data_IF_650736859416
#
_entry.id   IF_650736859416
#
_cell.length_a   1.000
_cell.length_b   1.000
_cell.length_c   1.000
_cell.angle_alpha   90.00
_cell.angle_beta   90.00
_cell.angle_gamma   90.00
#
_symmetry.space_group_name_H-M   'P 1'
#
loop_
_entity.id
_entity.type
_entity.pdbx_description
1 polymer ?
#
# COMPACT_ATOMS: atom_id res chain seq x y z
N UNK A 1 5.60 -9.78 -7.81
CA UNK A 1 3.99 -10.15 -8.24
C UNK A 1 3.52 -11.40 -7.65
N UNK A 2 2.41 -11.45 -6.58
CA UNK A 2 2.28 -12.53 -5.58
C UNK A 2 0.99 -13.33 -6.88
N UNK A 3 1.25 -14.76 -7.62
CA UNK A 3 0.56 -15.30 -7.90
C UNK A 3 -0.78 -16.08 -7.36
N UNK A 4 -1.80 -16.04 -7.29
CA UNK A 4 -2.30 -16.39 -6.00
C UNK A 4 -2.71 -18.00 -7.41
N UNK A 5 -2.59 -19.16 -7.31
CA UNK A 5 -3.20 -20.09 -8.34
C UNK A 5 -4.40 -20.55 -8.10
N UNK A 6 -5.25 -20.88 -8.90
CA UNK A 6 -6.56 -20.81 -9.42
C UNK A 6 -6.54 -22.42 -8.24
N UNK A 7 -7.53 -22.68 -7.91
CA UNK A 7 -7.75 -23.81 -6.68
C UNK A 7 -7.34 -24.80 -7.81
N UNK A 8 -7.69 -25.26 -8.88
CA UNK A 8 -7.09 -26.32 -9.79
C UNK A 8 -5.86 -26.49 -10.63
N UNK A 9 -5.23 -25.80 -10.04
CA UNK A 9 -3.79 -25.44 -10.22
C UNK A 9 -3.02 -26.11 -8.87
N UNK A 10 -3.57 -26.25 -7.86
CA UNK A 10 -3.01 -27.06 -6.62
C UNK A 10 -2.38 -28.29 -6.59
N UNK A 11 -1.74 -28.46 -6.59
CA UNK A 11 -0.73 -29.62 -6.44
C UNK A 11 -0.12 -29.49 -5.51
N UNK A 12 0.21 -30.83 -4.75
CA UNK A 12 0.40 -30.97 -3.13
C UNK A 12 2.18 -30.57 -3.19
N UNK A 13 2.72 -30.79 -4.48
CA UNK A 13 4.14 -29.76 -4.83
C UNK A 13 4.57 -28.72 -4.64
N UNK A 14 3.36 -27.96 -5.74
CA UNK A 14 3.05 -26.26 -5.76
C UNK A 14 3.04 -26.15 -4.02
N UNK A 15 2.39 -26.77 -2.99
CA UNK A 15 1.85 -26.37 -1.89
C UNK A 15 2.93 -26.38 -1.33
N UNK A 16 4.21 -26.67 -1.24
CA UNK A 16 4.94 -26.78 -0.40
C UNK A 16 6.55 -25.23 -0.27
N UNK A 17 5.98 -24.84 -1.46
CA UNK A 17 7.53 -23.79 -1.51
C UNK A 17 7.02 -22.19 -1.42
N UNK A 18 5.62 -21.95 -1.30
CA UNK A 18 5.67 -20.54 -1.13
C UNK A 18 4.87 -19.71 0.07
N UNK A 19 4.82 -20.99 1.16
CA UNK A 19 3.80 -20.90 1.86
C UNK A 19 4.32 -21.70 3.54
N UNK A 20 5.15 -22.50 3.65
CA UNK A 20 5.50 -23.04 4.66
C UNK A 20 5.23 -22.67 6.21
N UNK A 21 6.17 -21.66 6.41
CA UNK A 21 5.38 -20.86 7.83
C UNK A 21 4.23 -20.72 8.25
N UNK A 22 3.42 -19.78 7.25
CA UNK A 22 1.71 -19.68 7.49
C UNK A 22 0.82 -20.85 7.36
N UNK A 23 1.28 -22.08 6.83
CA UNK A 23 1.06 -23.43 6.30
C UNK A 23 1.05 -24.30 8.11
N UNK A 24 2.11 -24.40 8.30
CA UNK A 24 2.74 -24.93 9.32
C UNK A 24 1.82 -24.51 10.64
N UNK A 25 1.59 -23.07 11.21
CA UNK A 25 1.30 -22.56 11.85
C UNK A 25 -0.48 -22.74 11.70
N UNK A 26 -1.00 -22.47 10.65
CA UNK A 26 -2.47 -23.07 10.21
C UNK A 26 -2.99 -24.35 10.78
N UNK A 27 -1.82 -25.18 10.41
CA UNK A 27 -1.91 -26.69 10.32
C UNK A 27 -2.30 -27.35 11.80
N UNK A 28 -1.29 -26.41 12.98
CA UNK A 28 -1.46 -26.55 14.36
C UNK A 28 -2.18 -25.79 15.23
N UNK A 29 -3.05 -24.93 14.61
CA UNK A 29 -3.84 -24.13 15.11
C UNK A 29 -5.69 -24.26 15.02
N UNK A 30 -5.88 -25.04 13.26
CA UNK A 30 -6.70 -25.10 13.07
C UNK A 30 -7.69 -26.38 14.13
N UNK A 31 -8.67 -25.69 14.11
CA UNK A 31 -10.11 -26.68 15.11
C UNK A 31 -11.61 -26.03 13.86
N UNK A 32 -11.78 -27.19 13.83
CA UNK A 32 -13.42 -27.44 12.76
C UNK A 32 -14.66 -27.66 13.90
N UNK A 33 -15.81 -26.70 13.60
CA UNK A 33 -15.81 -25.43 12.74
C UNK A 33 -14.98 -24.32 13.55
N UNK A 34 -14.45 -23.69 13.01
CA UNK A 34 -13.96 -22.07 12.68
C UNK A 34 -14.98 -21.39 13.60
N UNK A 35 -14.73 -20.57 14.51
CA UNK A 35 -15.76 -19.98 15.43
C UNK A 35 -15.17 -18.64 15.14
N UNK A 36 -16.35 -17.50 14.68
CA UNK A 36 -16.14 -15.98 14.30
C UNK A 36 -15.12 -15.34 15.14
N UNK A 37 -14.83 -15.68 16.11
CA UNK A 37 -13.65 -15.14 16.88
C UNK A 37 -12.23 -15.20 16.41
N UNK A 38 -12.31 -16.59 15.98
CA UNK A 38 -10.88 -17.03 15.01
C UNK A 38 -10.96 -16.42 14.04
N UNK A 39 -11.53 -16.50 13.42
CA UNK A 39 -11.91 -15.75 12.18
C UNK A 39 -11.64 -14.07 12.47
N UNK A 40 -12.08 -13.62 13.40
CA UNK A 40 -11.62 -12.43 13.82
C UNK A 40 -10.51 -11.99 13.85
N UNK A 41 -9.95 -12.84 14.98
CA UNK A 41 -8.32 -12.69 14.99
C UNK A 41 -7.27 -12.90 14.48
N UNK A 42 -7.47 -13.83 13.02
CA UNK A 42 -6.67 -13.65 12.29
C UNK A 42 -6.73 -12.75 10.96
N UNK A 43 -8.29 -12.15 10.84
CA UNK A 43 -8.17 -11.06 9.54
C UNK A 43 -7.90 -9.82 10.54
N UNK A 44 -8.16 -9.79 11.87
CA UNK A 44 -8.48 -8.33 12.48
C UNK A 44 -7.30 -7.37 11.72
N UNK A 45 -5.62 -7.81 11.80
CA UNK A 45 -4.42 -7.13 11.91
C UNK A 45 -5.00 -6.52 10.51
N UNK A 46 -5.58 -7.14 9.11
CA UNK A 46 -5.81 -6.53 7.78
C UNK A 46 -6.68 -5.71 7.62
N UNK A 47 -7.41 -5.24 9.06
CA UNK A 47 -8.59 -4.57 8.54
C UNK A 47 -8.05 -2.99 8.68
N UNK A 48 -9.03 -2.29 8.01
CA UNK A 48 -8.74 -0.73 7.49
C UNK A 48 -9.65 0.55 8.75
N UNK A 49 -8.93 1.30 9.41
CA UNK A 49 -9.95 1.97 10.12
C UNK A 49 -9.99 3.41 9.79
N UNK A 50 -10.92 4.25 10.18
CA UNK A 50 -11.63 5.59 9.82
C UNK A 50 -10.26 6.29 10.20
N UNK A 51 -9.30 6.48 10.58
CA UNK A 51 -8.21 7.19 11.14
C UNK A 51 -6.92 6.78 10.36
N UNK A 52 -6.68 5.92 9.21
CA UNK A 52 -6.36 5.58 8.03
C UNK A 52 -6.63 6.56 7.15
N UNK A 53 -8.10 6.66 6.87
CA UNK A 53 -8.77 6.57 5.53
C UNK A 53 -8.15 8.67 5.96
N UNK A 54 -8.34 9.33 7.26
CA UNK A 54 -8.54 10.22 7.72
C UNK A 54 -6.68 10.95 7.36
N UNK A 55 -5.81 10.39 7.79
CA UNK A 55 -4.56 10.43 7.26
C UNK A 55 -4.14 10.41 6.04
N UNK A 56 -4.76 9.98 4.67
CA UNK A 56 -4.77 9.14 3.42
C UNK A 56 -5.34 10.81 2.82
N UNK A 57 -6.89 11.02 3.39
CA UNK A 57 -7.33 12.46 2.98
C UNK A 57 -6.44 13.63 3.23
N UNK A 58 -5.93 13.68 4.29
CA UNK A 58 -5.38 14.95 4.47
C UNK A 58 -4.06 15.06 4.03
N UNK A 59 -3.67 13.88 3.21
CA UNK A 59 -2.70 14.12 2.68
C UNK A 59 -2.93 14.51 1.76
N UNK A 60 -3.85 13.82 0.57
CA UNK A 60 -4.32 14.72 -0.45
C UNK A 60 -4.57 15.50 -0.79
N UNK A 61 -5.26 16.87 0.25
CA UNK A 61 -5.28 17.95 0.13
C UNK A 61 -4.48 18.66 -0.03
N UNK A 62 -2.58 18.05 0.52
CA UNK A 62 -1.55 18.54 0.71
C UNK A 62 -0.76 18.42 -1.18
N UNK A 63 -0.84 17.91 -1.53
CA UNK A 63 -0.27 17.26 -3.13
C UNK A 63 -0.47 18.39 -4.05
N UNK A 64 -1.73 18.74 -4.21
CA UNK A 64 -1.75 19.92 -5.18
C UNK A 64 -0.99 21.45 -4.68
N UNK A 65 -1.37 22.03 -3.68
CA UNK A 65 -1.02 23.13 -2.75
C UNK A 65 0.35 22.89 -2.57
N UNK A 66 1.21 22.07 -2.87
CA UNK A 66 2.63 21.48 -2.97
C UNK A 66 3.54 21.23 -4.19
N UNK A 67 2.09 21.41 -5.16
CA UNK A 67 2.61 20.87 -6.31
C UNK A 67 3.14 22.50 -6.90
N UNK A 68 1.92 22.95 -6.67
CA UNK A 68 1.29 24.53 -6.99
C UNK A 68 2.74 25.43 -6.25
N UNK A 69 2.88 25.24 -5.52
CA UNK A 69 3.86 26.10 -4.85
C UNK A 69 5.43 25.78 -5.09
N UNK A 70 5.63 24.64 -5.48
CA UNK A 70 6.88 24.40 -6.51
C UNK A 70 7.02 24.84 -7.58
N UNK A 71 5.66 24.85 -7.96
CA UNK A 71 5.44 25.14 -10.00
C UNK A 71 5.61 26.52 -9.78
N UNK A 72 5.22 27.56 -8.86
CA UNK A 72 5.40 28.92 -9.00
C UNK A 72 7.14 29.42 -8.35
N UNK A 73 7.47 28.68 -7.79
CA UNK A 73 8.98 28.88 -8.00
C UNK A 73 9.91 28.85 -8.82
N UNK A 74 9.49 27.22 -9.82
CA UNK A 74 9.95 27.22 -11.15
C UNK A 74 10.00 28.68 -11.96
N UNK A 75 8.72 28.90 -11.59
CA UNK A 75 7.95 30.22 -12.59
C UNK A 75 8.60 31.45 -12.12
N UNK A 76 9.24 31.37 -10.83
CA UNK A 76 9.94 33.19 -10.81
C UNK A 76 11.32 33.09 -11.00
N UNK A 77 12.11 32.14 -11.28
CA UNK A 77 13.69 32.18 -11.99
C UNK A 77 14.15 32.81 -10.87
N UNK A 78 14.16 32.42 -9.49
CA UNK A 78 15.07 32.99 -8.30
C UNK A 78 16.06 32.17 -8.85
N UNK A 79 17.49 32.91 -8.83
CA UNK A 79 18.46 32.24 -8.47
C UNK A 79 19.54 31.49 -7.14
N UNK A 80 18.71 31.37 -6.15
CA UNK A 80 18.96 30.77 -5.37
C UNK A 80 18.26 29.08 -5.42
N UNK A 81 17.36 29.13 -6.18
CA UNK A 81 17.14 27.70 -6.35
C UNK A 81 17.41 27.06 -7.18
N UNK A 82 18.01 25.66 -7.48
CA UNK A 82 18.23 24.99 -9.03
C UNK A 82 17.10 24.45 -9.49
N UNK A 83 16.94 24.75 -10.38
CA UNK A 83 15.56 24.85 -11.63
C UNK A 83 15.25 23.29 -11.77
N UNK A 84 16.50 22.30 -12.09
CA UNK A 84 16.43 20.49 -12.03
C UNK A 84 15.68 20.02 -11.53
N UNK A 85 16.63 20.55 -9.78
CA UNK A 85 15.90 20.10 -8.78
C UNK A 85 14.12 20.09 -8.09
N UNK A 86 14.05 21.31 -8.43
CA UNK A 86 12.50 21.86 -8.58
C UNK A 86 11.49 20.86 -9.32
N UNK A 87 12.09 20.89 -11.57
CA UNK A 87 11.57 20.05 -11.89
C UNK A 87 11.03 18.40 -11.42
N UNK A 88 12.32 18.43 -10.61
CA UNK A 88 12.32 16.71 -10.49
C UNK A 88 11.42 16.39 -8.93
N UNK A 89 11.55 17.53 -8.06
CA UNK A 89 10.82 17.86 -6.78
C UNK A 89 9.04 17.97 -7.23
N UNK A 90 8.42 18.59 -8.24
CA UNK A 90 7.77 18.83 -9.05
C UNK A 90 6.94 17.10 -9.52
N UNK A 91 7.77 16.30 -10.53
CA UNK A 91 7.39 15.35 -10.94
C UNK A 91 7.16 14.06 -10.32
N UNK A 92 8.19 13.98 -9.08
CA UNK A 92 7.72 13.11 -7.78
C UNK A 92 6.48 13.39 -7.13
N UNK A 93 6.01 14.35 -6.44
CA UNK A 93 4.90 14.52 -6.21
C UNK A 93 3.54 14.85 -7.20
N UNK A 94 3.85 14.78 -8.36
CA UNK A 94 2.61 15.15 -9.48
C UNK A 94 1.80 13.40 -9.46
N UNK A 95 3.02 12.46 -9.46
CA UNK A 95 2.97 10.81 -9.54
C UNK A 95 2.05 10.49 -8.95
N UNK A 96 1.66 10.80 -7.75
CA UNK A 96 1.43 10.62 -6.11
C UNK A 96 -0.33 10.48 -6.30
N UNK A 97 -1.07 12.14 -7.07
CA UNK A 97 -2.33 12.11 -6.82
C UNK A 97 -3.60 11.04 -7.05
N UNK A 98 -3.17 10.55 -8.42
CA UNK A 98 -4.48 9.67 -8.45
C UNK A 98 -4.06 8.67 -7.84
N UNK A 99 -2.93 7.69 -7.62
CA UNK A 99 -3.02 6.28 -7.07
C UNK A 99 -3.41 6.11 -5.76
N UNK A 100 -3.29 7.55 -4.71
CA UNK A 100 -3.42 7.87 -3.28
C UNK A 100 -5.08 7.95 -3.71
N UNK A 101 -6.32 8.57 -3.98
CA UNK A 101 -7.47 9.23 -4.64
C UNK A 101 -7.86 7.27 -5.23
N UNK A 102 -7.36 7.02 -5.74
CA UNK A 102 -8.15 5.75 -5.39
C UNK A 102 -7.73 4.32 -4.45
N UNK A 103 -6.70 4.96 -3.70
CA UNK A 103 -6.62 3.82 -2.03
C UNK A 103 -7.26 4.27 -0.76
N UNK A 104 -7.91 5.76 -0.83
CA UNK A 104 -8.85 6.27 -0.43
C UNK A 104 -10.14 5.69 -0.67
N UNK A 105 -10.63 5.78 -1.98
CA UNK A 105 -11.82 5.46 -1.82
C UNK A 105 -11.84 4.10 -1.68
N UNK A 106 -10.99 3.03 -2.20
CA UNK A 106 -10.82 1.78 -1.66
C UNK A 106 -11.54 1.55 -0.21
N UNK A 107 -10.62 2.05 0.70
CA UNK A 107 -9.95 2.25 2.20
C UNK A 107 -11.76 2.28 2.49
N UNK A 108 -12.48 3.75 1.86
CA UNK A 108 -13.58 3.69 2.03
C UNK A 108 -14.84 2.37 2.20
N UNK A 109 -14.43 1.58 0.73
CA UNK A 109 -15.14 0.56 0.30
C UNK A 109 -14.73 -0.37 1.37
N UNK A 110 -13.55 -0.98 1.80
CA UNK A 110 -13.24 -1.70 2.69
C UNK A 110 -14.03 -1.37 4.11
N UNK A 111 -14.13 -0.54 5.02
CA UNK A 111 -14.96 -0.06 5.78
C UNK A 111 -16.14 -0.62 5.97
N UNK A 112 -17.16 -0.43 4.68
CA UNK A 112 -18.17 -1.16 4.01
C UNK A 112 -18.48 -2.36 4.77
N UNK A 113 -17.21 -3.11 4.23
CA UNK A 113 -17.86 -4.38 3.87
C UNK A 113 -17.11 -5.50 4.51
N UNK A 114 -16.23 -5.22 5.20
CA UNK A 114 -14.70 -5.78 5.74
C UNK A 114 -15.78 -6.74 6.99
N UNK A 115 -17.05 -6.40 7.68
CA UNK A 115 -17.33 -7.62 8.48
C UNK A 115 -18.28 -8.50 7.84
N UNK A 116 -18.84 -8.13 7.06
CA UNK A 116 -19.96 -8.89 6.07
C UNK A 116 -18.29 -9.84 5.50
N UNK A 117 -17.58 -9.23 5.47
CA UNK A 117 -16.46 -10.14 4.43
C UNK A 117 -16.02 -11.30 5.55
N UNK A 118 -15.95 -11.22 6.84
CA UNK A 118 -15.55 -11.89 7.83
C UNK A 118 -16.40 -13.19 8.34
N UNK A 119 -17.63 -13.16 7.96
CA UNK A 119 -18.99 -13.70 8.14
C UNK A 119 -18.95 -14.57 6.40
N UNK A 120 -18.62 -13.90 5.06
CA UNK A 120 -18.68 -14.76 4.36
C UNK A 120 -17.22 -15.61 4.37
N UNK A 121 -16.47 -15.57 5.05
CA UNK A 121 -14.69 -15.76 4.48
C UNK A 121 -14.75 -17.13 5.85
N UNK A 122 -15.70 -17.00 7.05
CA UNK A 122 -16.28 -17.77 8.04
C UNK A 122 -17.29 -19.46 7.05
N UNK A 123 -18.04 -18.74 6.39
CA UNK A 123 -19.17 -19.87 6.00
C UNK A 123 -18.41 -20.35 4.83
N UNK A 124 -17.43 -19.74 4.18
CA UNK A 124 -16.70 -20.56 3.21
C UNK A 124 -15.72 -21.47 3.82
N UNK A 125 -15.52 -21.22 4.71
CA UNK A 125 -13.60 -21.95 5.21
C UNK A 125 -14.42 -23.27 5.87
N UNK A 126 -15.79 -23.17 6.59
CA UNK A 126 -16.45 -24.05 7.20
C UNK A 126 -17.30 -24.90 6.18
N UNK A 127 -18.27 -24.42 4.98
CA UNK A 127 -18.53 -25.13 4.08
C UNK A 127 -17.43 -26.61 3.57
N UNK A 128 -16.53 -25.86 3.60
CA UNK A 128 -15.40 -26.24 2.17
C UNK A 128 -15.25 -27.98 2.45
N UNK A 129 -15.16 -28.54 3.98
CA UNK A 129 -15.19 -29.84 3.99
C UNK A 129 -16.30 -30.88 3.61
N UNK A 130 -17.24 -30.04 3.62
CA UNK A 130 -18.91 -30.65 2.99
C UNK A 130 -19.31 -30.85 1.68
N UNK A 131 -18.11 -30.30 1.23
CA UNK A 131 -18.90 -29.94 -0.55
C UNK A 131 -18.42 -31.76 -1.13
N UNK A 132 -19.73 -32.12 -1.64
CA UNK A 132 -19.70 -33.42 -2.23
C UNK A 132 -19.68 -33.14 -4.14
N UNK A 133 -21.10 -32.16 -4.12
CA UNK A 133 -21.42 -32.37 -5.94
C UNK A 133 -20.41 -31.00 -6.60
N UNK A 134 -20.48 -31.51 -8.09
CA UNK A 134 -19.91 -30.66 -8.88
C UNK A 134 -20.47 -29.46 -9.11
N UNK A 135 -22.09 -29.42 -8.51
CA UNK A 135 -22.63 -27.87 -8.61
C UNK A 135 -22.41 -27.43 -8.14
N UNK A 136 -22.19 -28.42 -5.90
CA UNK A 136 -21.97 -27.39 -4.77
C UNK A 136 -20.49 -27.05 -5.41
N UNK A 137 -19.22 -27.33 -6.05
CA UNK A 137 -18.28 -27.13 -5.99
C UNK A 137 -18.16 -25.55 -7.07
N UNK A 138 -19.19 -25.38 -7.79
CA UNK A 138 -19.21 -24.83 -9.01
C UNK A 138 -19.18 -22.79 -8.38
N UNK A 139 -20.84 -23.09 -7.46
CA UNK A 139 -21.01 -22.34 -6.54
C UNK A 139 -20.31 -21.61 -5.97
N UNK A 140 -19.40 -22.40 -5.09
CA UNK A 140 -18.43 -22.12 -3.77
C UNK A 140 -17.10 -21.34 -4.29
N UNK A 141 -16.92 -22.06 -5.86
CA UNK A 141 -15.84 -21.59 -6.31
C UNK A 141 -15.89 -19.77 -7.00
N UNK A 142 -17.44 -20.05 -7.43
CA UNK A 142 -17.70 -18.55 -7.68
C UNK A 142 -18.00 -17.58 -6.38
N UNK A 143 -18.53 -18.04 -5.39
CA UNK A 143 -18.27 -17.25 -4.07
C UNK A 143 -16.82 -16.79 -3.54
N UNK A 144 -16.00 -17.58 -3.63
CA UNK A 144 -14.45 -17.56 -3.21
C UNK A 144 -14.10 -17.08 -4.36
N UNK A 145 -13.94 -16.75 -5.69
CA UNK A 145 -13.72 -15.95 -6.36
C UNK A 145 -13.92 -14.32 -5.75
N UNK A 146 -15.47 -14.25 -5.75
CA UNK A 146 -15.96 -13.32 -5.35
C UNK A 146 -15.18 -12.37 -3.91
N UNK A 147 -14.90 -13.11 -2.91
CA UNK A 147 -14.08 -12.41 -2.12
C UNK A 147 -12.82 -12.46 -2.49
N UNK A 148 -11.93 -12.92 -3.58
CA UNK A 148 -10.65 -12.37 -3.96
C UNK A 148 -10.66 -10.87 -4.71
N UNK A 149 -12.05 -11.10 -5.38
CA UNK A 149 -11.93 -9.65 -6.06
C UNK A 149 -12.16 -8.76 -5.32
N UNK A 150 -12.94 -8.52 -4.36
CA UNK A 150 -13.01 -7.59 -3.07
C UNK A 150 -11.29 -6.94 -2.74
N UNK A 151 -10.86 -8.43 -2.27
CA UNK A 151 -9.33 -7.93 -1.21
C UNK A 151 -8.45 -7.21 -2.49
N UNK A 152 -8.92 -7.79 -3.47
CA UNK A 152 -7.50 -7.68 -5.09
C UNK A 152 -8.08 -6.55 -6.09
N UNK A 153 -9.36 -6.24 -5.77
CA UNK A 153 -10.04 -5.00 -7.04
C UNK A 153 -10.01 -5.41 -8.46
N UNK A 154 -9.75 -7.13 -8.90
CA UNK A 154 -9.69 -7.27 -9.63
C UNK A 154 -9.86 -9.29 -9.91
N UNK A 155 -10.40 -9.28 -11.03
CA UNK A 155 -10.98 -10.44 -11.37
C UNK A 155 -10.26 -11.54 -11.87
N UNK A 156 -8.34 -10.97 -12.20
CA UNK A 156 -7.55 -11.98 -12.10
C UNK A 156 -6.73 -12.20 -11.27
N UNK A 157 -7.23 -12.01 -10.36
CA UNK A 157 -6.46 -12.29 -8.42
C UNK A 157 -5.05 -11.36 -8.54
N UNK A 158 -5.14 -10.32 -9.05
CA UNK A 158 -3.53 -9.33 -8.55
C UNK A 158 -4.07 -8.08 -8.63
N UNK A 159 -3.34 -7.59 -7.87
CA UNK A 159 -3.65 -5.92 -7.90
C UNK A 159 -3.05 -4.76 -9.53
N UNK A 160 -3.75 -4.04 -9.96
CA UNK A 160 -2.91 -3.35 -11.09
C UNK A 160 -1.96 -2.37 -10.79
N UNK A 161 -1.06 -2.50 -10.66
CA UNK A 161 0.04 -1.27 -10.31
C UNK A 161 -0.31 0.22 -10.01
N UNK A 162 -0.86 0.48 -11.34
CA UNK A 162 -1.19 2.15 -11.83
C UNK A 162 -2.75 2.41 -10.16
N UNK A 163 -3.30 1.56 -10.16
CA UNK A 163 -4.16 2.10 -9.07
C UNK A 163 -3.66 1.65 -7.71
N UNK A 164 -2.62 1.39 -7.35
CA UNK A 164 -1.98 1.56 -6.15
C UNK A 164 -0.71 2.00 -5.78
N UNK A 165 -0.98 3.13 -4.47
CA UNK A 165 0.31 2.75 -4.00
C UNK A 165 1.64 1.99 -3.88
N UNK A 166 2.59 1.55 -4.68
CA UNK A 166 3.15 1.10 -4.99
C UNK A 166 4.86 1.37 -4.15
N UNK A 167 5.73 0.58 -3.79
CA UNK A 167 6.73 0.47 -3.42
C UNK A 167 7.92 1.45 -4.19
N UNK A 168 7.81 1.59 -5.60
CA UNK A 168 8.81 2.66 -6.14
C UNK A 168 8.14 4.44 -5.85
N UNK A 169 7.12 4.20 -5.72
CA UNK A 169 6.47 5.67 -4.73
C UNK A 169 6.97 6.18 -3.76
N UNK A 170 6.95 5.17 -2.55
CA UNK A 170 7.15 5.36 -1.52
C UNK A 170 8.71 5.49 -0.97
N UNK A 171 9.68 4.91 -2.10
CA UNK A 171 10.79 4.82 -1.82
C UNK A 171 10.85 6.55 -2.43
N UNK A 172 10.34 6.95 -3.84
CA UNK A 172 10.58 8.19 -4.27
C UNK A 172 10.18 9.12 -3.29
N UNK A 173 9.37 9.18 -2.20
CA UNK A 173 8.95 10.05 -1.44
C UNK A 173 9.99 10.20 -0.37
N UNK A 174 10.47 9.19 0.11
CA UNK A 174 11.68 8.96 1.15
C UNK A 174 12.75 9.72 0.44
N UNK A 175 13.27 9.23 -0.51
CA UNK A 175 14.50 10.02 -1.35
C UNK A 175 14.34 11.54 -1.49
N UNK A 176 12.79 12.23 -1.86
CA UNK A 176 12.51 13.47 -1.99
C UNK A 176 12.95 14.04 -0.72
N UNK A 177 12.49 13.11 0.55
CA UNK A 177 12.57 13.67 2.20
C UNK A 177 13.86 14.20 2.54
N UNK A 178 14.53 13.21 2.22
CA UNK A 178 16.13 13.15 2.28
C UNK A 178 16.54 13.85 1.52
N UNK A 179 16.40 13.63 0.68
CA UNK A 179 17.03 14.83 0.00
C UNK A 179 17.04 16.95 -0.01
N UNK A 180 15.73 17.23 0.39
CA UNK A 180 14.95 17.98 1.02
C UNK A 180 15.54 18.98 2.31
N UNK A 181 15.96 17.71 2.95
CA UNK A 181 16.98 18.06 4.58
C UNK A 181 17.95 18.36 4.25
N UNK A 182 19.04 18.21 3.05
CA UNK A 182 20.03 18.26 2.58
C UNK A 182 20.36 19.48 1.85
N UNK A 183 19.14 20.30 1.62
CA UNK A 183 18.67 21.72 0.62
C UNK A 183 19.01 21.20 -0.87
N UNK A 184 18.54 20.44 -1.03
CA UNK A 184 17.96 20.05 -3.02
C UNK A 184 17.60 20.65 -3.62
N UNK A 185 16.65 21.87 -3.19
CA UNK A 185 16.19 22.57 -4.16
C UNK A 185 16.88 23.54 -4.19
N UNK A 186 18.28 24.38 -3.71
CA UNK A 186 18.79 25.18 -3.66
C UNK A 186 20.41 24.89 -4.96
N UNK A 187 20.63 26.31 -4.86
CA UNK A 187 21.57 25.83 -6.11
C UNK A 187 22.77 26.05 -5.00
N UNK A 188 23.80 25.24 -5.39
CA UNK A 188 25.05 24.89 -4.68
C UNK A 188 25.97 26.00 -5.48
N UNK A 189 27.04 26.34 -5.34
CA UNK A 189 28.21 27.32 -6.07
C UNK A 189 29.25 25.96 -6.38
N UNK A 190 29.95 26.41 -7.49
CA UNK A 190 31.12 24.80 -8.06
C UNK A 190 32.23 24.78 -6.88
N UNK A 191 32.54 25.65 -5.73
CA UNK A 191 33.17 25.92 -5.27
C UNK A 191 32.80 25.10 -4.02
N UNK A 192 31.59 25.29 -3.41
CA UNK A 192 31.02 24.45 -2.27
C UNK A 192 31.01 22.85 -2.45
N UNK A 193 30.44 22.63 -3.94
CA UNK A 193 30.45 21.24 -4.22
C UNK A 193 31.62 20.40 -4.24
N UNK A 194 32.69 21.07 -4.81
CA UNK A 194 33.74 20.51 -4.98
C UNK A 194 34.67 20.49 -3.31
N UNK A 195 34.55 21.39 -2.43
CA UNK A 195 35.03 21.18 -1.04
C UNK A 195 33.48 20.59 -0.60
N UNK A 196 32.75 19.89 -0.71
CA UNK A 196 31.75 18.93 -0.18
C UNK A 196 31.28 19.92 1.21
N UNK A 197 30.82 21.05 0.88
CA UNK A 197 30.31 22.61 1.93
C UNK A 197 29.51 21.35 2.58
N UNK A 198 29.17 21.48 4.30
CA UNK A 198 27.86 21.45 4.63
C UNK A 198 26.99 22.32 4.04
N UNK A 199 25.28 21.69 3.93
CA UNK A 199 24.50 22.70 3.39
C UNK A 199 24.07 23.78 4.88
N UNK A 200 24.42 23.24 5.86
CA UNK A 200 24.28 23.93 7.36
C UNK A 200 25.23 25.98 7.00
N UNK A 201 26.23 25.64 6.09
CA UNK A 201 26.95 26.69 6.18
C UNK A 201 26.66 27.22 5.12
N UNK A 202 25.92 26.76 3.52
CA UNK A 202 25.46 27.25 2.52
C UNK A 202 24.04 28.13 2.59
N UNK A 203 23.34 27.36 3.80
CA UNK A 203 22.16 27.53 4.40
C UNK A 203 22.71 29.45 4.92
N UNK A 204 23.36 29.92 5.63
CA UNK A 204 23.52 31.44 5.47
C UNK A 204 23.50 32.48 4.57
N UNK A 205 24.15 31.99 3.63
CA UNK A 205 23.63 32.67 2.14
C UNK A 205 22.60 32.93 1.79
N UNK A 206 21.34 32.33 2.07
CA UNK A 206 20.14 32.02 1.27
C UNK A 206 19.08 33.21 2.43
N UNK A 207 18.37 33.81 1.56
CA UNK A 207 17.60 34.29 2.14
C UNK A 207 16.74 33.55 3.12
N UNK A 208 15.99 34.50 4.16
CA UNK A 208 15.37 34.00 5.08
C UNK A 208 13.50 33.62 4.08
N UNK A 209 13.25 33.97 3.33
CA UNK A 209 11.85 34.21 2.26
C UNK A 209 12.19 32.17 1.77
N UNK A 210 12.91 32.01 1.20
CA UNK A 210 13.29 31.40 0.65
C UNK A 210 13.57 29.80 1.34
N UNK A 211 14.34 29.90 2.37
CA UNK A 211 14.59 29.24 3.47
C UNK A 211 13.19 28.81 4.27
N UNK A 212 12.15 29.69 4.64
CA UNK A 212 10.65 29.78 4.88
C UNK A 212 9.92 28.74 3.72
N UNK A 213 10.51 29.00 2.68
CA UNK A 213 9.19 28.46 1.54
C UNK A 213 9.95 27.18 1.40
N UNK A 214 11.10 26.93 1.05
CA UNK A 214 11.67 25.26 1.31
C UNK A 214 11.23 24.39 2.40
N UNK A 215 11.37 25.06 3.80
CA UNK A 215 10.51 24.42 5.40
C UNK A 215 9.17 23.65 4.86
N UNK A 216 8.61 24.77 4.44
CA UNK A 216 7.05 24.41 4.17
C UNK A 216 6.92 23.45 3.16
N UNK A 217 7.74 23.08 2.31
CA UNK A 217 7.58 22.18 1.50
C UNK A 217 8.27 21.16 1.98
N UNK A 218 9.29 20.74 2.60
CA UNK A 218 9.64 19.72 3.61
C UNK A 218 8.73 19.54 4.44
N UNK A 219 7.95 20.15 5.28
CA UNK A 219 7.07 20.08 6.27
C UNK A 219 5.30 18.90 5.36
N UNK A 220 5.14 19.70 4.41
CA UNK A 220 4.27 18.80 3.56
C UNK A 220 4.26 17.64 2.71
N UNK A 221 5.43 17.28 2.77
CA UNK A 221 6.24 16.46 1.93
C UNK A 221 6.25 14.73 3.10
N UNK A 222 6.82 15.13 4.74
CA UNK A 222 6.26 14.65 5.35
C UNK A 222 4.92 14.37 5.59
N UNK A 223 4.34 14.92 5.89
CA UNK A 223 2.88 14.75 5.69
C UNK A 223 2.36 13.76 4.65
N UNK A 224 2.76 14.22 3.28
CA UNK A 224 2.47 13.37 2.38
C UNK A 224 3.28 12.03 2.52
N UNK A 225 4.25 11.79 3.31
CA UNK A 225 5.24 10.44 2.91
C UNK A 225 4.51 9.78 3.95
N UNK A 226 3.39 10.07 5.09
CA UNK A 226 2.96 9.00 6.08
C UNK A 226 1.51 8.58 5.33
N UNK A 227 0.87 9.49 4.44
CA UNK A 227 -0.52 9.18 3.42
C UNK A 227 0.35 7.86 2.80
N UNK A 228 1.26 8.44 2.38
CA UNK A 228 1.83 7.22 1.30
C UNK A 228 1.69 5.79 2.06
N UNK A 229 2.69 5.93 3.51
CA UNK A 229 2.86 4.79 3.51
C UNK A 229 1.55 4.05 3.96
N UNK A 230 0.49 4.85 4.84
CA UNK A 230 -0.41 4.37 5.39
C UNK A 230 -1.28 3.64 4.08
N UNK A 231 -1.36 4.24 2.51
CA UNK A 231 -2.17 3.52 1.68
C UNK A 231 -1.37 2.37 1.22
N UNK A 232 0.29 2.39 1.06
CA UNK A 232 0.75 0.99 0.84
C UNK A 232 0.62 0.13 2.02
N UNK A 233 0.48 0.17 3.56
CA UNK A 233 0.42 -0.42 4.17
C UNK A 233 -1.44 -1.10 4.11
N UNK A 234 -1.89 -0.48 3.70
CA UNK A 234 -3.36 -0.95 3.54
C UNK A 234 -3.16 -1.89 2.25
N UNK A 235 -2.64 -1.62 0.92
CA UNK A 235 -2.57 -2.55 0.20
C UNK A 235 -1.47 -4.03 0.50
N UNK A 236 -0.55 -4.04 1.46
CA UNK A 236 -0.12 -4.98 1.78
C UNK A 236 -0.71 -5.48 2.61
N UNK A 237 -1.62 -5.17 3.41
CA UNK A 237 -2.68 -5.69 4.58
C UNK A 237 -3.31 -6.65 3.43
N UNK A 238 -4.33 -6.00 2.27
CA UNK A 238 -5.17 -6.68 1.34
C UNK A 238 -4.64 -7.78 0.65
N UNK A 239 -3.11 -7.82 0.27
CA UNK A 239 -2.68 -8.33 -0.54
C UNK A 239 -2.37 -10.01 0.67
N UNK A 240 -2.19 -9.56 2.11
CA UNK A 240 -1.90 -10.91 3.46
C UNK A 240 -2.97 -11.33 3.30
N UNK A 241 -4.00 -10.88 3.56
CA UNK A 241 -5.48 -11.11 3.59
C UNK A 241 -5.98 -11.82 2.73
N UNK A 242 -5.25 -12.12 1.51
CA UNK A 242 -5.85 -12.72 0.51
C UNK A 242 -5.01 -14.02 0.43
N UNK A 243 -3.96 -14.11 1.11
CA UNK A 243 -2.73 -14.99 1.12
C UNK A 243 -3.05 -15.97 2.07
N UNK A 244 -3.68 -15.00 3.56
CA UNK A 244 -4.27 -15.80 4.61
C UNK A 244 -4.96 -16.78 4.28
N UNK A 245 -6.40 -15.96 3.58
CA UNK A 245 -7.67 -16.55 2.79
C UNK A 245 -7.34 -17.86 2.12
N UNK A 246 -6.79 -18.12 0.64
CA UNK A 246 -5.48 -19.12 0.63
C UNK A 246 -5.21 -19.88 1.03
N UNK A 247 -4.27 -19.65 2.35
CA UNK A 247 -3.48 -20.45 3.14
C UNK A 247 -4.55 -21.67 3.62
N UNK A 248 -5.58 -20.89 4.20
CA UNK A 248 -6.75 -21.56 4.85
C UNK A 248 -7.47 -22.79 4.20
N UNK A 249 -7.99 -22.15 2.71
CA UNK A 249 -8.33 -23.20 1.85
C UNK A 249 -7.70 -24.31 1.55
N UNK A 250 -6.22 -23.79 0.85
CA UNK A 250 -5.29 -24.90 0.89
C UNK A 250 -5.35 -25.71 1.98
N UNK A 251 -4.95 -25.57 3.12
CA UNK A 251 -4.86 -26.66 4.31
C UNK A 251 -5.61 -27.69 4.90
N UNK A 252 -7.22 -26.94 4.49
CA UNK A 252 -8.68 -27.57 4.91
C UNK A 252 -8.73 -28.33 3.76
N UNK A 253 -8.38 -28.20 2.18
CA UNK A 253 -8.65 -29.40 1.41
C UNK A 253 -7.63 -30.33 1.81
N UNK A 254 -6.19 -29.93 1.81
CA UNK A 254 -5.62 -30.84 2.10
C UNK A 254 -5.36 -32.09 3.45
N UNK A 255 -6.07 -31.37 4.56
CA UNK A 255 -6.08 -31.74 5.89
C UNK A 255 -7.60 -32.84 6.07
N UNK A 256 -8.46 -32.56 4.77
CA UNK A 256 -9.73 -33.08 5.00
C UNK A 256 -10.49 -33.74 4.05
N UNK A 257 -9.90 -34.05 2.66
CA UNK A 257 -9.87 -34.64 1.67
C UNK A 257 -8.92 -35.68 1.73
N UNK A 258 -8.35 -36.72 2.97
CA UNK A 258 -7.68 -37.56 2.93
C UNK A 258 -9.01 -39.11 3.38
#
# INVERSE_FOLDING_TARGET
MIYIHGLNQLSPKTLDIESVPIVRDIKRNISFPLSNEKIKERFYPFFVFKSDIDIMERTFSLIQPTTTEIRNAMGRKDSEFEAINLSRAWKMLDEIGTPLNNNIQFAKEIVEWQDSFLDQTGNILNKLPGLRSQEEKIDFNNRLNMLFFKLLRNKEMAFRGDDLVNEARVERINNLKTSLQSGFLFHFKIEEELNKTPFFVIRQRISSQSLAYSDRILNNVLIIKDGLDTAYKMNMNMISSAVMLYSHIKTIKVLLTK
#
